data_IF_645873458790
#
_entry.id   IF_645873458790
#
_cell.length_a   1.000
_cell.length_b   1.000
_cell.length_c   1.000
_cell.angle_alpha   90.00
_cell.angle_beta   90.00
_cell.angle_gamma   90.00
#
_symmetry.space_group_name_H-M   'P 1'
#
loop_
_entity.id
_entity.type
_entity.pdbx_description
1 polymer ?
#
# COMPACT_ATOMS: atom_id res chain seq x y z
N UNK A 1 16.58 -11.78 -3.38
CA UNK A 1 16.84 -10.41 -3.43
C UNK A 1 16.67 -10.62 -1.46
N UNK A 2 18.20 -10.14 -0.90
CA UNK A 2 18.25 -10.06 0.86
C UNK A 2 17.16 -9.22 1.74
N UNK A 3 16.15 -9.86 2.09
CA UNK A 3 15.51 -8.26 3.21
C UNK A 3 16.15 -8.93 4.55
N UNK A 4 16.38 -7.48 5.15
CA UNK A 4 17.51 -8.13 6.22
C UNK A 4 16.22 -8.06 6.93
N UNK A 5 15.91 -8.02 8.42
CA UNK A 5 15.29 -7.95 9.50
C UNK A 5 15.96 -6.39 10.03
N UNK A 6 14.72 -5.48 9.90
CA UNK A 6 14.84 -3.88 10.47
C UNK A 6 14.20 -3.78 11.59
N UNK A 7 15.43 -3.36 12.44
CA UNK A 7 14.53 -2.91 13.91
C UNK A 7 14.11 -1.47 13.34
N UNK A 8 12.92 -0.85 13.67
CA UNK A 8 12.15 0.12 13.03
C UNK A 8 11.35 1.53 13.79
N UNK A 9 11.24 2.34 13.99
CA UNK A 9 10.89 3.10 14.87
C UNK A 9 9.93 4.60 13.90
N UNK A 10 9.20 4.14 13.42
CA UNK A 10 8.17 4.37 12.56
C UNK A 10 8.58 4.58 11.19
N UNK A 11 9.13 5.26 10.67
CA UNK A 11 9.67 5.07 9.29
C UNK A 11 11.09 5.19 9.10
N UNK A 12 11.71 5.16 10.22
CA UNK A 12 13.22 5.24 10.23
C UNK A 12 13.88 3.44 10.66
N UNK A 13 14.83 3.23 9.99
CA UNK A 13 15.55 2.27 10.34
C UNK A 13 16.50 2.49 11.50
N UNK A 14 16.78 1.77 12.62
CA UNK A 14 17.95 2.10 13.13
C UNK A 14 18.80 1.32 13.28
N UNK A 15 18.47 -0.24 12.80
CA UNK A 15 19.29 -0.69 12.45
C UNK A 15 18.75 -2.87 12.18
N UNK A 16 19.62 -2.97 11.40
CA UNK A 16 19.15 -4.07 10.68
C UNK A 16 19.99 -5.49 11.04
N UNK A 17 19.62 -6.46 10.87
CA UNK A 17 19.82 -8.08 11.27
C UNK A 17 19.81 -8.50 9.94
N UNK A 18 21.16 -8.81 9.42
CA UNK A 18 21.56 -9.31 8.40
C UNK A 18 20.51 -11.07 8.34
N UNK A 19 19.80 -11.47 7.39
CA UNK A 19 18.94 -12.23 7.23
C UNK A 19 18.78 -12.35 5.82
N UNK A 20 18.73 -13.66 5.01
CA UNK A 20 18.54 -13.55 3.46
C UNK A 20 16.96 -14.52 3.80
N UNK A 21 16.04 -13.80 3.66
CA UNK A 21 14.47 -14.45 3.43
C UNK A 21 13.91 -14.68 1.83
N UNK A 22 13.47 -15.45 1.63
CA UNK A 22 12.58 -15.72 0.55
C UNK A 22 11.30 -15.12 1.09
N UNK A 23 10.47 -14.16 -0.02
CA UNK A 23 9.35 -13.31 -0.07
C UNK A 23 8.87 -14.60 -0.51
N UNK A 24 7.14 -14.61 0.35
CA UNK A 24 6.25 -15.23 -0.74
C UNK A 24 4.94 -14.22 0.14
N UNK A 25 4.61 -13.50 -1.05
CA UNK A 25 3.50 -12.64 -1.13
C UNK A 25 2.74 -12.91 -1.65
N UNK A 26 1.64 -13.29 -0.94
CA UNK A 26 0.09 -13.71 -0.99
C UNK A 26 -0.92 -12.57 -1.86
N UNK A 27 -1.58 -12.99 -3.08
CA UNK A 27 -2.49 -12.46 -3.84
C UNK A 27 -3.42 -11.65 -2.89
N UNK A 28 -4.26 -11.28 -3.28
CA UNK A 28 -5.90 -10.93 -2.29
C UNK A 28 -6.52 -11.82 -2.62
N UNK A 29 -6.84 -12.67 -3.50
CA UNK A 29 -7.69 -13.71 -3.76
C UNK A 29 -7.56 -14.70 -2.92
N UNK A 30 -5.59 -15.36 -2.80
CA UNK A 30 -5.15 -16.26 -1.85
C UNK A 30 -5.89 -15.92 -0.17
N UNK A 31 -5.47 -13.95 -0.03
CA UNK A 31 -5.62 -13.71 1.42
C UNK A 31 -7.23 -14.47 1.37
N UNK A 32 -8.40 -13.84 0.88
CA UNK A 32 -9.99 -13.79 0.80
C UNK A 32 -10.13 -15.26 0.74
N UNK A 33 -9.39 -16.62 0.17
CA UNK A 33 -9.21 -17.99 0.36
C UNK A 33 -9.29 -18.78 1.64
N UNK A 34 -8.69 -17.77 2.37
CA UNK A 34 -8.02 -17.95 3.60
C UNK A 34 -6.79 -19.16 3.75
N UNK A 35 -6.56 -19.64 2.76
CA UNK A 35 -5.62 -20.56 2.24
C UNK A 35 -3.73 -20.24 3.04
N UNK A 36 -3.47 -20.83 3.82
CA UNK A 36 -1.90 -20.87 3.73
C UNK A 36 -1.00 -20.77 2.14
N UNK A 37 -0.24 -20.37 2.03
CA UNK A 37 0.77 -20.75 0.82
C UNK A 37 1.49 -21.99 0.93
N UNK A 38 1.50 -22.74 -0.12
CA UNK A 38 2.46 -23.44 0.17
C UNK A 38 4.31 -23.00 -0.17
N UNK A 39 4.88 -23.07 0.86
CA UNK A 39 6.31 -22.17 1.22
C UNK A 39 7.23 -23.34 0.56
N UNK A 40 8.18 -22.25 -0.61
CA UNK A 40 8.90 -22.93 -1.62
C UNK A 40 10.47 -23.04 -0.79
N UNK A 41 11.25 -24.23 -1.29
CA UNK A 41 12.56 -24.48 -0.35
C UNK A 41 13.67 -23.20 -0.36
N UNK A 42 13.64 -23.25 0.88
CA UNK A 42 14.54 -21.97 1.03
C UNK A 42 15.78 -22.17 0.53
N UNK A 43 16.21 -23.06 0.58
CA UNK A 43 18.01 -22.94 -0.76
C UNK A 43 19.04 -22.72 0.61
N UNK A 44 19.64 -21.64 0.23
CA UNK A 44 20.78 -21.48 1.26
C UNK A 44 20.05 -20.02 1.91
N UNK A 45 18.85 -19.90 1.34
CA UNK A 45 17.94 -18.64 2.80
C UNK A 45 17.77 -19.50 4.67
N UNK A 46 17.41 -18.19 5.24
CA UNK A 46 17.64 -18.15 6.34
C UNK A 46 16.40 -18.69 7.02
N UNK A 47 15.03 -18.01 6.41
CA UNK A 47 13.96 -18.21 6.35
C UNK A 47 12.94 -17.33 5.02
N UNK A 48 11.61 -17.46 5.50
CA UNK A 48 10.47 -16.93 4.96
C UNK A 48 10.17 -15.73 5.59
N UNK A 49 9.92 -14.62 4.25
CA UNK A 49 8.63 -13.47 4.73
C UNK A 49 7.64 -13.55 3.90
N UNK A 50 6.55 -14.16 4.76
CA UNK A 50 5.61 -14.29 4.01
C UNK A 50 4.47 -12.91 4.90
N UNK A 51 3.45 -12.20 3.58
CA UNK A 51 2.89 -11.31 3.49
C UNK A 51 1.84 -11.52 3.13
N UNK A 52 1.05 -11.25 3.92
CA UNK A 52 -0.92 -10.87 3.34
C UNK A 52 -1.42 -12.47 3.93
N UNK A 53 -0.98 -12.99 5.30
CA UNK A 53 -0.87 -14.03 5.38
C UNK A 53 -2.43 -13.95 6.52
N UNK A 54 -3.78 -15.11 6.04
CA UNK A 54 -4.49 -14.29 6.80
C UNK A 54 -4.63 -14.95 8.42
N UNK A 55 -5.46 -14.15 9.08
CA UNK A 55 -5.28 -13.94 10.80
C UNK A 55 -5.49 -15.50 11.07
N UNK A 56 -6.94 -16.11 10.25
CA UNK A 56 -6.21 -17.47 10.95
C UNK A 56 -5.63 -18.99 10.16
N UNK A 57 -4.89 -18.44 9.13
CA UNK A 57 -4.22 -19.40 8.41
C UNK A 57 -2.88 -19.62 9.03
N UNK A 58 -2.73 -21.09 8.98
CA UNK A 58 -1.93 -21.74 9.74
C UNK A 58 -0.58 -22.21 8.44
N UNK A 59 0.69 -21.79 8.98
CA UNK A 59 1.58 -22.02 7.94
C UNK A 59 2.37 -23.24 8.11
N UNK A 60 2.47 -24.05 7.19
CA UNK A 60 3.06 -25.61 7.53
C UNK A 60 4.70 -25.25 7.52
N UNK A 61 5.56 -25.04 8.37
CA UNK A 61 6.42 -24.82 9.10
C UNK A 61 7.18 -24.89 9.94
N UNK A 62 8.63 -25.76 10.38
CA UNK A 62 9.12 -25.60 11.20
C UNK A 62 9.89 -24.53 11.76
N UNK A 63 9.74 -24.29 12.81
CA UNK A 63 11.25 -22.88 12.91
C UNK A 63 10.87 -21.83 13.71
N UNK A 64 11.37 -21.09 14.51
CA UNK A 64 11.22 -19.35 15.48
C UNK A 64 10.14 -18.76 14.58
N UNK A 65 9.66 -18.66 14.55
CA UNK A 65 8.01 -17.41 13.87
C UNK A 65 8.29 -16.40 14.88
N UNK A 66 7.80 -15.22 14.08
CA UNK A 66 7.56 -13.79 14.27
C UNK A 66 6.65 -12.80 13.45
N UNK A 67 5.67 -12.73 13.94
CA UNK A 67 4.18 -11.54 13.33
C UNK A 67 5.04 -10.33 13.61
N UNK A 68 5.43 -9.80 12.65
CA UNK A 68 5.78 -8.46 11.97
C UNK A 68 4.63 -7.54 12.30
N UNK A 69 3.94 -7.55 11.56
CA UNK A 69 2.83 -6.70 11.61
C UNK A 69 1.02 -7.17 11.72
N UNK A 70 0.32 -6.71 11.95
CA UNK A 70 -0.95 -6.98 11.40
C UNK A 70 -1.73 -5.94 10.84
N UNK A 71 -2.79 -6.17 10.57
CA UNK A 71 -3.35 -4.89 9.09
C UNK A 71 -5.09 -5.95 8.48
N UNK A 72 -6.02 -5.36 8.15
CA UNK A 72 -6.82 -5.13 7.43
C UNK A 72 -6.32 -4.95 5.97
N UNK A 73 -6.08 -5.80 5.20
CA UNK A 73 -6.06 -5.85 3.67
C UNK A 73 -7.38 -5.23 3.54
N UNK A 74 -7.86 -3.59 2.61
CA UNK A 74 -8.68 -3.23 2.51
C UNK A 74 -9.02 -3.93 0.53
N UNK A 75 -10.21 -3.64 0.09
CA UNK A 75 -10.30 -3.48 -1.31
C UNK A 75 -11.50 -2.81 -1.75
N UNK A 76 -11.67 -2.70 -2.76
CA UNK A 76 -13.18 -1.88 -2.90
C UNK A 76 -13.91 -3.22 -4.61
N UNK A 77 -14.88 -3.66 -3.94
CA UNK A 77 -15.68 -4.62 -4.60
C UNK A 77 -16.07 -3.99 -6.42
N UNK A 78 -15.29 -4.24 -7.23
CA UNK A 78 -15.52 -3.94 -8.76
C UNK A 78 -16.87 -4.52 -9.25
N UNK A 79 -17.27 -5.88 -8.84
CA UNK A 79 -18.16 -6.52 -9.51
C UNK A 79 -19.22 -6.18 -8.99
N UNK A 80 -19.41 -5.61 -7.69
CA UNK A 80 -20.63 -5.09 -6.93
C UNK A 80 -21.40 -3.45 -7.61
N UNK A 81 -20.15 -2.69 -8.72
CA UNK A 81 -20.65 -1.59 -9.39
C UNK A 81 -20.40 -0.61 -8.60
N UNK A 82 -20.47 0.51 -9.15
CA UNK A 82 -20.05 1.58 -8.99
C UNK A 82 -21.47 2.34 -8.01
N UNK A 83 -22.23 1.94 -8.27
CA UNK A 83 -23.91 2.31 -7.42
C UNK A 83 -23.72 2.30 -6.21
N UNK A 84 -23.39 0.97 -6.15
CA UNK A 84 -23.09 -0.62 -4.90
C UNK A 84 -22.54 0.04 -4.17
N UNK A 85 -20.77 0.49 -4.24
CA UNK A 85 -19.52 1.17 -4.32
C UNK A 85 -20.22 2.95 -3.55
N UNK A 86 -20.80 3.46 -4.20
CA UNK A 86 -21.35 4.66 -3.65
C UNK A 86 -22.44 4.85 -2.69
N UNK A 87 -23.46 4.05 -2.49
CA UNK A 87 -23.82 4.04 -1.51
C UNK A 87 -23.33 3.09 -0.56
N UNK A 88 -22.32 2.65 -0.18
CA UNK A 88 -21.63 2.37 0.78
C UNK A 88 -20.88 3.36 1.74
N UNK A 89 -20.35 4.48 0.45
CA UNK A 89 -19.67 5.50 1.13
C UNK A 89 -20.69 6.11 2.41
N UNK A 90 -19.88 6.98 3.30
CA UNK A 90 -20.79 7.71 4.12
C UNK A 90 -21.00 9.21 3.93
N UNK A 91 -22.37 9.67 4.25
CA UNK A 91 -22.90 10.50 3.39
C UNK A 91 -21.50 12.11 3.47
N UNK A 92 -20.69 11.83 4.61
CA UNK A 92 -19.87 12.70 4.65
C UNK A 92 -18.47 12.60 3.96
N UNK A 93 -18.41 11.59 4.00
CA UNK A 93 -17.50 10.88 2.47
C UNK A 93 -17.75 11.54 1.36
N UNK A 94 -19.20 11.14 0.39
CA UNK A 94 -19.52 11.56 -0.23
C UNK A 94 -19.01 13.16 -0.80
N UNK A 95 -19.43 13.95 0.28
CA UNK A 95 -19.82 15.54 0.44
C UNK A 95 -18.28 15.66 0.22
N UNK A 96 -17.30 15.28 1.02
CA UNK A 96 -15.94 15.21 0.69
C UNK A 96 -15.14 15.36 -0.50
N UNK A 97 -15.53 13.96 -1.15
CA UNK A 97 -14.75 14.18 -2.96
C UNK A 97 -15.85 15.01 -3.82
N UNK A 98 -16.94 15.02 -3.40
CA UNK A 98 -17.48 16.31 -4.00
C UNK A 98 -16.76 17.60 -4.25
N UNK A 99 -16.58 18.18 -3.01
CA UNK A 99 -15.62 19.64 -2.54
C UNK A 99 -14.53 19.45 -3.02
N UNK A 100 -13.82 18.19 -2.98
CA UNK A 100 -12.54 18.08 -3.43
C UNK A 100 -12.40 18.00 -4.96
N UNK A 101 -13.53 17.90 -5.45
CA UNK A 101 -13.80 17.71 -7.17
C UNK A 101 -13.88 19.22 -7.91
N UNK A 102 -15.05 19.66 -7.17
CA UNK A 102 -15.28 21.08 -7.33
C UNK A 102 -14.25 22.34 -6.93
N UNK A 103 -13.35 21.78 -6.13
CA UNK A 103 -12.30 22.43 -5.64
C UNK A 103 -11.12 22.94 -6.63
N UNK A 104 -10.56 21.55 -6.87
CA UNK A 104 -10.00 21.46 -8.24
C UNK A 104 -10.36 21.60 -9.31
N UNK A 105 -11.41 21.63 -9.71
CA UNK A 105 -11.93 21.85 -11.10
C UNK A 105 -11.98 23.20 -11.45
N UNK A 106 -12.12 23.98 -10.17
CA UNK A 106 -12.13 25.29 -9.60
C UNK A 106 -11.02 26.48 -10.22
N UNK A 107 -10.19 25.53 -9.92
CA UNK A 107 -8.72 25.77 -9.83
C UNK A 107 -7.78 25.69 -11.13
N UNK A 108 -8.35 24.84 -12.02
CA UNK A 108 -8.39 24.55 -13.58
C UNK A 108 -9.27 24.46 -14.70
N UNK A 109 -9.99 25.22 -14.45
CA UNK A 109 -10.72 25.99 -15.56
C UNK A 109 -11.80 25.47 -15.54
N UNK A 110 -12.63 25.47 -14.47
CA UNK A 110 -13.45 24.29 -14.53
C UNK A 110 -14.40 22.72 -14.66
N UNK A 111 -12.90 22.26 -14.90
CA UNK A 111 -12.68 20.81 -15.13
C UNK A 111 -11.51 19.75 -14.39
N UNK A 112 -12.19 18.56 -14.30
CA UNK A 112 -11.14 17.81 -13.62
C UNK A 112 -10.46 17.01 -15.68
N UNK A 113 -9.13 17.38 -15.43
CA UNK A 113 -8.51 16.46 -16.98
C UNK A 113 -7.70 15.27 -15.64
N UNK A 114 -8.42 13.95 -16.17
CA UNK A 114 -7.68 12.93 -15.70
C UNK A 114 -7.78 11.94 -17.16
N UNK A 115 -6.20 11.74 -16.96
CA UNK A 115 -5.78 10.57 -18.18
C UNK A 115 -5.25 9.24 -18.07
N UNK A 116 -6.14 8.35 -18.28
CA UNK A 116 -5.96 7.00 -18.68
C UNK A 116 -5.01 6.43 -19.35
N UNK A 117 -3.72 5.42 -18.87
CA UNK A 117 -3.19 5.00 -19.95
C UNK A 117 -3.13 3.40 -19.84
N UNK A 118 -3.77 2.52 -20.77
CA UNK A 118 -3.74 1.26 -21.04
C UNK A 118 -2.92 0.30 -21.71
N UNK A 119 -2.51 0.87 -22.52
CA UNK A 119 -1.04 0.03 -23.63
C UNK A 119 -0.07 0.00 -22.86
N UNK A 120 0.83 -0.95 -23.69
CA UNK A 120 2.41 -0.89 -24.00
C UNK A 120 2.53 0.83 -24.06
N UNK A 121 2.19 1.47 -25.52
CA UNK A 121 2.55 2.45 -26.29
C UNK A 121 2.06 3.54 -25.57
N UNK A 122 0.81 3.47 -24.55
CA UNK A 122 0.43 4.78 -23.85
C UNK A 122 1.06 4.80 -22.38
N UNK A 123 1.66 3.84 -21.59
CA UNK A 123 2.70 3.29 -20.32
C UNK A 123 4.21 4.27 -20.91
N UNK A 124 4.34 4.24 -21.80
CA UNK A 124 5.34 4.68 -22.68
C UNK A 124 5.45 5.99 -21.88
N UNK A 125 4.46 6.43 -22.73
CA UNK A 125 4.49 7.90 -22.37
C UNK A 125 3.80 8.52 -21.27
N UNK A 126 2.97 7.53 -20.19
CA UNK A 126 2.93 7.98 -18.87
C UNK A 126 4.08 7.84 -18.01
N UNK A 127 4.68 6.68 -18.02
CA UNK A 127 5.97 6.45 -17.57
C UNK A 127 7.23 8.08 -16.94
N UNK A 128 7.27 9.08 -17.93
CA UNK A 128 8.49 10.10 -17.90
C UNK A 128 7.66 10.93 -16.90
N UNK A 129 6.00 11.10 -17.65
CA UNK A 129 5.10 12.50 -16.62
C UNK A 129 5.18 12.09 -15.12
N UNK A 130 4.67 10.39 -14.80
CA UNK A 130 4.90 9.58 -13.33
C UNK A 130 5.85 10.38 -12.80
N UNK A 131 6.82 10.14 -13.41
CA UNK A 131 7.99 9.77 -12.96
C UNK A 131 8.59 11.92 -12.29
N UNK A 132 7.94 12.17 -13.19
CA UNK A 132 8.42 13.92 -12.95
C UNK A 132 7.89 14.40 -11.54
N UNK A 133 6.51 13.99 -11.46
CA UNK A 133 5.79 13.97 -10.15
C UNK A 133 6.31 13.26 -8.88
N UNK A 134 6.81 11.46 -9.50
CA UNK A 134 6.99 11.06 -8.22
C UNK A 134 8.48 11.86 -7.66
N UNK A 135 9.51 12.24 -8.66
CA UNK A 135 10.71 12.99 -7.84
C UNK A 135 10.62 14.17 -6.85
N UNK A 136 8.86 14.67 -6.78
CA UNK A 136 8.73 15.86 -6.05
C UNK A 136 8.09 15.40 -4.71
N UNK A 137 7.92 14.00 -4.32
CA UNK A 137 7.01 13.31 -3.39
C UNK A 137 8.57 13.35 -2.00
N UNK A 138 7.65 12.85 -0.88
CA UNK A 138 8.60 12.98 0.19
C UNK A 138 9.18 11.36 -0.42
N UNK A 139 8.48 10.24 -0.61
CA UNK A 139 8.84 9.02 -0.47
C UNK A 139 9.89 8.96 -1.94
N UNK A 140 10.14 9.26 -2.83
CA UNK A 140 11.49 9.02 -3.68
C UNK A 140 12.51 9.67 -2.82
N UNK A 141 12.39 11.28 -2.26
CA UNK A 141 13.51 11.79 -1.74
C UNK A 141 14.21 11.14 -0.79
N UNK A 142 12.81 10.12 0.95
CA UNK A 142 13.73 9.74 1.52
C UNK A 142 14.12 8.03 1.15
N UNK A 143 13.23 7.16 0.18
CA UNK A 143 13.30 5.74 0.17
C UNK A 143 13.93 5.29 -1.56
N UNK A 144 13.65 6.61 -2.04
CA UNK A 144 14.26 6.34 -3.38
C UNK A 144 12.78 4.87 -4.12
N UNK A 145 11.88 5.35 -3.75
CA UNK A 145 10.62 4.08 -4.02
C UNK A 145 9.64 4.12 -4.44
N UNK A 146 9.04 5.86 -4.64
CA UNK A 146 8.12 5.64 -5.51
C UNK A 146 7.37 5.68 -6.48
N UNK A 147 8.70 5.53 -7.84
CA UNK A 147 8.06 4.75 -8.91
C UNK A 147 9.19 3.96 -9.80
N UNK A 148 9.25 2.87 -10.03
CA UNK A 148 10.63 2.38 -10.18
C UNK A 148 11.05 3.41 -11.88
N UNK A 149 11.95 3.83 -11.93
CA UNK A 149 12.96 4.76 -12.44
C UNK A 149 13.28 3.73 -13.95
N UNK A 150 13.28 2.62 -14.03
CA UNK A 150 13.51 1.89 -15.14
C UNK A 150 11.84 1.49 -15.69
N UNK A 151 11.92 1.84 -17.22
CA UNK A 151 10.11 1.81 -17.77
C UNK A 151 9.92 0.70 -17.67
N UNK A 152 10.74 -0.36 -17.99
CA UNK A 152 10.58 -1.98 -18.17
C UNK A 152 9.53 -2.64 -16.82
N UNK A 153 9.50 -2.18 -15.63
CA UNK A 153 8.80 -2.30 -14.47
C UNK A 153 7.60 -1.19 -14.80
N UNK A 154 7.34 -0.87 -15.56
CA UNK A 154 6.05 -0.07 -15.51
C UNK A 154 5.60 -0.21 -16.82
N UNK A 155 6.29 -0.56 -18.04
CA UNK A 155 5.42 -0.33 -18.83
C UNK A 155 5.03 -2.07 -19.68
N UNK A 156 3.97 -2.55 -19.09
CA UNK A 156 3.31 -3.90 -19.11
C UNK A 156 2.00 -3.82 -19.42
N UNK A 157 1.44 -5.26 -20.16
CA UNK A 157 -0.03 -4.79 -20.66
C UNK A 157 -0.93 -5.53 -19.69
N UNK A 158 0.26 -5.72 -18.53
CA UNK A 158 -0.88 -6.44 -17.22
C UNK A 158 -1.02 -5.03 -16.05
N UNK A 159 -0.74 -3.75 -16.73
CA UNK A 159 -0.88 -2.54 -16.20
C UNK A 159 -1.56 -1.66 -16.36
N UNK A 160 -2.11 -0.65 -15.52
CA UNK A 160 -2.75 0.68 -15.95
C UNK A 160 -2.09 2.18 -15.09
N UNK A 161 -2.25 2.81 -15.53
CA UNK A 161 -1.62 4.19 -15.07
C UNK A 161 -3.00 5.27 -15.86
N UNK A 162 -2.80 6.18 -14.32
CA UNK A 162 -3.68 7.67 -14.25
C UNK A 162 -3.06 8.80 -13.88
N UNK A 163 -3.00 9.58 -14.58
CA UNK A 163 -2.37 10.86 -14.34
C UNK A 163 -3.56 12.63 -14.43
N UNK A 164 -3.23 13.01 -13.82
CA UNK A 164 -4.40 14.01 -13.32
C UNK A 164 -3.36 15.27 -13.46
N UNK A 165 -4.08 16.42 -14.53
CA UNK A 165 -3.18 17.49 -14.82
C UNK A 165 -4.07 18.79 -14.20
N UNK A 166 -3.43 19.95 -13.90
CA UNK A 166 -3.86 21.05 -13.54
C UNK A 166 -3.13 22.27 -14.66
N UNK A 167 -3.43 22.60 -15.91
CA UNK A 167 -3.05 22.97 -17.28
C UNK A 167 -2.27 21.73 -17.65
N UNK A 168 -1.48 22.13 -18.33
CA UNK A 168 -0.49 21.20 -18.72
C UNK A 168 0.46 20.48 -17.97
N UNK A 169 0.23 20.45 -17.00
CA UNK A 169 1.22 19.74 -15.47
C UNK A 169 0.77 18.45 -15.02
N UNK A 170 1.29 17.41 -15.65
CA UNK A 170 0.66 16.43 -14.49
C UNK A 170 1.23 16.71 -13.02
N UNK A 171 0.03 16.47 -12.20
CA UNK A 171 -0.03 17.02 -10.53
C UNK A 171 0.19 15.73 -9.50
N UNK A 172 -0.50 14.57 -9.86
CA UNK A 172 -0.53 13.31 -9.15
C UNK A 172 -1.04 12.01 -10.52
N UNK A 173 -0.21 10.78 -9.90
CA UNK A 173 0.14 9.69 -10.56
C UNK A 173 -0.64 8.49 -9.51
N UNK A 174 -1.01 7.58 -10.23
CA UNK A 174 -1.63 5.79 -9.87
C UNK A 174 -1.36 5.48 -10.78
N UNK A 175 -0.20 4.11 -10.49
CA UNK A 175 -0.39 3.13 -11.30
C UNK A 175 -1.01 1.84 -10.53
N UNK A 176 -1.27 0.52 -11.51
CA UNK A 176 -2.05 -0.35 -10.70
C UNK A 176 -1.11 -1.07 -11.67
N UNK A 177 -1.12 -2.46 -11.22
CA UNK A 177 -0.87 -3.87 -11.98
C UNK A 177 -2.15 -4.75 -11.95
N UNK A 178 -1.51 -5.79 -12.25
CA UNK A 178 -2.79 -6.88 -12.03
C UNK A 178 -2.49 -8.07 -11.68
N UNK A 179 -3.46 -8.56 -10.69
CA UNK A 179 -2.66 -9.82 -10.50
C UNK A 179 -4.12 -10.72 -10.19
N UNK A 180 -4.19 -11.67 -10.07
CA UNK A 180 -5.56 -12.87 -10.40
C UNK A 180 -6.48 -12.10 -10.95
N UNK A 181 -7.61 -11.53 -10.05
CA UNK A 181 -9.34 -11.08 -10.41
C UNK A 181 -8.87 -9.73 -9.81
N UNK A 182 -7.80 -9.07 -9.01
CA UNK A 182 -7.72 -7.67 -8.79
C UNK A 182 -6.67 -6.83 -9.49
N UNK A 183 -6.84 -5.80 -9.78
CA UNK A 183 -6.09 -4.62 -9.74
C UNK A 183 -5.25 -4.24 -8.69
N UNK A 184 -3.92 -4.25 -8.39
CA UNK A 184 -3.07 -3.91 -7.45
C UNK A 184 -2.83 -2.76 -7.02
N UNK A 185 -2.87 -1.60 -5.88
CA UNK A 185 -3.10 -0.22 -6.04
C UNK A 185 -1.09 -0.46 -5.43
N UNK A 186 -0.09 -0.20 -6.69
CA UNK A 186 0.95 -0.79 -6.53
C UNK A 186 2.13 1.25 -5.94
N UNK A 187 1.35 1.81 -7.05
CA UNK A 187 2.08 3.05 -7.15
C UNK A 187 1.55 4.56 -6.96
N UNK A 188 1.61 5.42 -6.30
CA UNK A 188 1.10 6.69 -6.13
C UNK A 188 1.78 7.74 -5.69
N UNK A 189 1.43 9.00 -6.21
CA UNK A 189 2.06 10.27 -5.58
C UNK A 189 1.17 11.30 -6.40
N UNK A 190 1.62 12.30 -5.61
CA UNK A 190 0.90 13.82 -6.20
C UNK A 190 2.09 14.60 -5.53
N UNK A 191 2.05 15.82 -6.69
CA UNK A 191 2.94 17.11 -6.07
C UNK A 191 2.62 18.13 -5.12
N UNK A 192 3.33 17.93 -4.11
CA UNK A 192 3.48 18.79 -2.85
C UNK A 192 2.78 20.15 -2.92
N UNK A 193 3.34 21.00 -3.95
CA UNK A 193 2.73 21.82 -4.17
C UNK A 193 1.49 22.36 -4.70
N UNK A 194 0.36 21.49 -5.11
CA UNK A 194 -0.68 20.55 -5.28
C UNK A 194 -1.43 20.35 -3.97
N UNK A 195 -0.90 20.05 -2.74
CA UNK A 195 -1.56 19.25 -1.64
C UNK A 195 -2.69 19.77 -1.19
N UNK A 196 -3.13 21.37 -1.55
CA UNK A 196 -4.28 22.48 -0.80
C UNK A 196 -5.48 21.78 -1.88
N UNK A 197 -5.26 21.16 -3.44
CA UNK A 197 -6.01 20.70 -4.27
C UNK A 197 -6.75 19.49 -3.89
N UNK A 198 -6.18 19.08 -2.75
CA UNK A 198 -5.70 16.77 -3.09
C UNK A 198 -6.13 16.29 -4.19
N UNK A 199 -5.26 16.22 -4.95
CA UNK A 199 -5.39 16.08 -6.74
C UNK A 199 -5.27 14.23 -6.19
N UNK A 200 -4.80 14.00 -5.38
CA UNK A 200 -4.36 12.37 -5.39
C UNK A 200 -5.72 11.68 -4.68
N UNK A 201 -6.28 12.31 -4.02
CA UNK A 201 -8.05 11.87 -3.66
C UNK A 201 -8.77 11.80 -4.50
N UNK A 202 -8.22 12.99 -6.15
CA UNK A 202 -9.76 13.70 -7.08
C UNK A 202 -9.01 12.07 -7.74
N UNK A 203 -7.80 11.85 -8.53
CA UNK A 203 -7.20 10.99 -8.96
C UNK A 203 -7.56 9.35 -8.82
N UNK A 204 -7.80 9.39 -7.30
CA UNK A 204 -7.51 7.54 -6.74
C UNK A 204 -9.90 7.72 -7.43
N UNK A 205 -10.50 8.73 -6.89
CA UNK A 205 -12.42 8.50 -7.22
C UNK A 205 -12.47 8.50 -8.82
N UNK A 206 -11.50 8.95 -9.48
CA UNK A 206 -11.43 9.08 -11.19
C UNK A 206 -10.91 7.54 -11.63
N UNK A 207 -10.23 7.24 -10.93
CA UNK A 207 -9.65 5.76 -11.30
C UNK A 207 -10.23 4.86 -11.36
N UNK A 208 -10.93 5.07 -9.75
CA UNK A 208 -12.23 3.70 -9.06
C UNK A 208 -13.00 3.82 -10.24
N UNK A 209 -13.74 5.01 -10.42
CA UNK A 209 -15.05 4.94 -11.58
C UNK A 209 -14.45 4.62 -13.10
N UNK A 210 -13.54 4.78 -13.33
CA UNK A 210 -12.72 3.87 -14.58
C UNK A 210 -12.74 2.77 -14.75
N UNK A 211 -12.71 1.79 -13.51
CA UNK A 211 -11.90 0.63 -13.19
C UNK A 211 -13.61 -0.15 -13.13
N UNK A 212 -14.72 0.69 -12.81
CA UNK A 212 -16.03 -0.47 -12.27
C UNK A 212 -16.38 -0.39 -13.83
N UNK A 213 -16.93 -2.00 -14.04
CA UNK A 213 -17.26 -2.97 -15.50
C UNK A 213 -16.20 -2.84 -16.36
N UNK A 214 -15.16 -3.05 -15.56
CA UNK A 214 -14.19 -3.45 -16.57
C UNK A 214 -13.81 -4.64 -16.19
N UNK A 215 -12.54 -5.86 -16.42
CA UNK A 215 -12.64 -8.00 -16.44
C UNK A 215 -12.42 -8.09 -14.70
N UNK A 216 -11.76 -6.80 -14.08
CA UNK A 216 -11.47 -7.27 -12.79
C UNK A 216 -12.57 -7.33 -11.33
N UNK A 217 -12.63 -8.42 -10.92
CA UNK A 217 -13.35 -8.14 -9.83
C UNK A 217 -13.04 -6.80 -8.22
N UNK A 218 -11.69 -6.84 -8.47
CA UNK A 218 -11.31 -6.22 -7.28
C UNK A 218 -10.50 -5.11 -7.41
N UNK A 219 -10.54 -4.17 -6.64
CA UNK A 219 -9.34 -2.96 -6.58
C UNK A 219 -8.64 -3.19 -4.92
N UNK A 220 -7.10 -3.61 -4.63
CA UNK A 220 -6.78 -4.54 -3.88
C UNK A 220 -5.38 -3.04 -3.17
N UNK A 221 -6.03 -2.32 -2.40
CA UNK A 221 -5.35 -1.67 -1.98
C UNK A 221 -3.81 -1.96 -1.02
N UNK A 222 -3.80 -3.28 -1.03
CA UNK A 222 -2.53 -4.26 -0.38
C UNK A 222 -2.50 -3.54 1.10
N UNK A 223 -1.20 -3.47 1.50
CA UNK A 223 -0.88 -3.74 3.01
C UNK A 223 -1.25 -2.30 3.57
N UNK A 224 -1.03 -1.88 4.57
CA UNK A 224 -1.53 -0.67 5.72
C UNK A 224 -2.73 -0.34 5.68
N UNK A 225 -2.74 0.75 7.17
CA UNK A 225 -4.20 0.71 7.23
C UNK A 225 -4.56 2.48 6.89
N UNK A 226 -3.79 2.76 5.63
CA UNK A 226 -3.87 4.76 5.34
C UNK A 226 -5.60 4.55 5.57
N UNK A 227 -6.00 5.73 5.81
CA UNK A 227 -7.08 6.62 6.55
C UNK A 227 -8.02 6.55 4.76
N UNK A 228 -7.21 6.65 3.60
CA UNK A 228 -8.33 6.91 2.58
C UNK A 228 -8.48 5.19 2.20
N UNK A 229 -7.58 4.14 2.54
CA UNK A 229 -8.29 2.84 2.33
C UNK A 229 -9.21 2.37 3.04
N UNK A 230 -9.25 3.04 4.17
CA UNK A 230 -10.46 2.65 5.16
C UNK A 230 -11.67 3.42 5.13
N UNK A 231 -11.61 4.80 4.22
CA UNK A 231 -13.07 5.54 3.73
C UNK A 231 -13.34 5.12 2.26
N UNK A 232 -12.77 4.28 1.84
CA UNK A 232 -13.09 4.24 0.19
C UNK A 232 -13.30 2.53 -0.16
N UNK A 233 -12.99 1.88 0.90
CA UNK A 233 -12.37 0.25 0.66
C UNK A 233 -14.51 -0.26 0.73
N UNK A 234 -15.12 -1.28 -0.01
CA UNK A 234 -16.35 -2.20 0.22
C UNK A 234 -16.07 -3.37 1.13
N UNK A 235 -14.57 -3.41 1.12
CA UNK A 235 -14.16 -4.62 2.29
C UNK A 235 -13.24 -5.00 2.97
N UNK A 236 -12.65 -5.66 3.28
CA UNK A 236 -10.74 -6.39 3.81
C UNK A 236 -11.43 -7.56 4.24
N UNK A 237 -9.91 -7.84 4.63
CA UNK A 237 -9.60 -9.38 5.53
C UNK A 237 -8.49 -9.22 6.09
N UNK A 238 -8.38 -9.48 7.38
CA UNK A 238 -7.51 -9.83 8.72
C UNK A 238 -6.53 -10.16 7.52
N UNK A 239 -4.95 -9.98 8.26
CA UNK A 239 -4.19 -10.22 7.65
C UNK A 239 -2.74 -9.82 8.75
N UNK A 240 -1.74 -10.82 8.51
CA UNK A 240 -0.46 -10.60 9.31
C UNK A 240 0.59 -10.90 8.46
N UNK A 241 1.83 -10.21 8.25
CA UNK A 241 2.87 -10.58 8.14
C UNK A 241 4.38 -11.38 8.75
N UNK A 242 4.29 -12.49 8.42
CA UNK A 242 5.29 -13.31 9.21
C UNK A 242 6.85 -13.55 8.86
N UNK A 243 7.39 -13.61 9.68
CA UNK A 243 8.73 -14.22 9.48
C UNK A 243 8.92 -15.39 9.89
N UNK A 244 9.23 -16.18 9.42
CA UNK A 244 9.46 -17.68 10.00
C UNK A 244 11.03 -18.05 9.99
N UNK A 245 12.26 -18.28 10.19
CA UNK A 245 13.13 -18.61 10.30
C UNK A 245 13.52 -20.16 10.46
N UNK A 246 14.26 -20.52 10.10
CA UNK A 246 15.24 -21.82 10.35
C UNK A 246 15.49 -21.90 11.51
N UNK A 247 15.70 -23.53 12.38
CA UNK A 247 15.72 -23.54 13.41
C UNK A 247 17.25 -23.63 13.63
N UNK A 248 17.96 -22.77 14.21
CA UNK A 248 18.59 -23.00 14.99
C UNK A 248 19.23 -21.35 15.78
N UNK A 249 20.19 -21.76 16.85
CA UNK A 249 19.91 -20.54 18.03
C UNK A 249 20.64 -19.32 17.73
N UNK A 250 21.06 -18.69 16.24
CA UNK A 250 21.57 -17.69 16.12
C UNK A 250 19.88 -16.75 15.33
N UNK A 251 19.13 -17.68 14.74
CA UNK A 251 18.14 -17.32 14.25
C UNK A 251 16.81 -17.24 15.70
N UNK A 252 16.80 -17.51 16.71
CA UNK A 252 16.05 -17.70 17.36
C UNK A 252 16.70 -16.34 18.51
N UNK A 253 17.69 -16.35 18.85
CA UNK A 253 18.82 -15.15 18.91
C UNK A 253 18.17 -13.56 18.55
N UNK A 254 18.22 -13.28 17.15
CA UNK A 254 18.05 -12.60 16.21
C UNK A 254 16.10 -12.36 16.55
N UNK A 255 15.18 -13.33 16.26
CA UNK A 255 14.02 -13.00 16.70
C UNK A 255 13.80 -11.88 18.20
N UNK A 256 15.06 -12.76 19.12
CA UNK A 256 14.41 -12.65 20.70
C UNK A 256 15.00 -11.17 20.33
N UNK A 257 16.03 -10.40 20.00
CA UNK A 257 16.54 -9.27 20.44
C UNK A 257 15.40 -8.49 18.89
N UNK A 258 14.82 -8.74 17.88
CA UNK A 258 13.96 -8.46 17.52
C UNK A 258 12.17 -7.86 18.02
N UNK A 259 12.06 -9.46 18.92
CA UNK A 259 10.87 -9.30 19.91
C UNK A 259 11.21 -7.90 20.94
N UNK A 260 12.21 -8.29 21.84
CA UNK A 260 12.76 -7.25 22.65
C UNK A 260 12.90 -5.82 22.08
N UNK A 261 12.97 -5.48 20.91
CA UNK A 261 12.84 -3.89 20.38
C UNK A 261 11.58 -3.54 20.06
N UNK A 262 10.80 -4.17 19.88
CA UNK A 262 9.10 -4.40 19.55
C UNK A 262 8.83 -4.00 20.75
N UNK A 263 9.03 -4.67 22.18
CA UNK A 263 8.74 -4.29 23.30
C UNK A 263 8.90 -3.31 23.86
N UNK A 264 10.26 -3.15 23.97
CA UNK A 264 10.69 -1.45 23.97
C UNK A 264 10.16 -0.53 23.45
N UNK A 265 9.87 -0.26 22.03
CA UNK A 265 9.04 0.44 21.45
C UNK A 265 7.38 0.50 22.13
N UNK A 266 7.26 -0.19 21.97
CA UNK A 266 5.93 -0.14 22.38
C UNK A 266 5.79 -0.03 23.75
N UNK A 267 6.42 -0.33 24.53
CA UNK A 267 6.86 0.42 25.96
C UNK A 267 6.68 2.30 26.05
N UNK A 268 7.56 2.43 25.66
CA UNK A 268 8.17 4.08 25.20
C UNK A 268 7.02 4.70 24.71
N UNK A 269 6.45 4.28 23.40
CA UNK A 269 4.57 4.77 22.99
C UNK A 269 4.08 4.95 24.37
N UNK A 270 3.50 3.79 24.98
CA UNK A 270 2.64 3.84 26.11
C UNK A 270 3.03 4.84 27.11
N UNK A 271 3.99 5.00 27.61
CA UNK A 271 4.73 6.21 28.29
C UNK A 271 4.64 7.39 27.86
N UNK A 272 5.24 7.65 26.56
CA UNK A 272 4.30 9.08 25.62
C UNK A 272 3.17 9.34 25.87
N UNK A 273 2.11 8.97 25.05
CA UNK A 273 1.24 8.96 25.83
C UNK A 273 0.60 8.94 26.76
N UNK A 274 0.88 8.28 28.08
CA UNK A 274 0.48 8.13 28.95
C UNK A 274 1.05 10.17 29.63
N UNK A 275 2.04 10.40 29.87
CA UNK A 275 2.77 12.09 29.97
C UNK A 275 1.50 12.59 29.42
N UNK A 276 1.32 12.51 27.66
CA UNK A 276 0.66 13.64 27.21
C UNK A 276 -1.05 13.69 27.73
N UNK A 277 -1.81 12.67 28.20
CA UNK A 277 -2.89 12.71 29.13
C UNK A 277 -2.90 13.16 30.29
N UNK A 278 -1.29 12.97 31.21
CA UNK A 278 -1.30 13.70 32.39
C UNK A 278 -1.64 15.44 32.42
N UNK A 279 -0.80 15.87 31.30
CA UNK A 279 -0.85 16.94 31.25
C UNK A 279 -1.69 17.47 29.99
N UNK A 280 -2.70 16.70 29.80
CA UNK A 280 -3.92 17.63 29.44
C UNK A 280 -5.03 17.64 30.35
N UNK A 281 -5.06 16.72 31.47
CA UNK A 281 -5.88 16.65 32.86
C UNK A 281 -5.23 17.70 33.71
N UNK A 282 -3.87 17.79 33.79
CA UNK A 282 -3.09 18.92 34.74
C UNK A 282 -3.35 20.78 34.50
N UNK A 283 -4.30 20.87 33.37
CA UNK A 283 -4.78 21.94 32.69
C UNK A 283 -6.22 22.77 32.94
#
# INVERSE_FOLDING_TARGET
MTNPLSLQVGARTLATIPRRLVRVALSLDAALAGAAPALPALGGADGWYVTSLPEEAVLDAAGPTWVRQRYVRRFVDLAAGEAAWRAGLSAATRAAMKRKARKLAAANGGHIDVRCYRTRAELALFHPLARAVAATTYQERLLGTALPADAAGVVRDDARGWLLFVGERPVAYLWCSAQGTAWRYDHVGHDPAFAALSPGAVLMEAALRDLFGGPMARFDFLEGDGQHKRTLASGGVACRDVVVLRENWGNRAALGAMRGFDGAVAAAKRVAVLRALAGRLGR
#
